data_IF_700952485800
#
_entry.id   IF_700952485800
#
_cell.length_a   1.000
_cell.length_b   1.000
_cell.length_c   1.000
_cell.angle_alpha   90.00
_cell.angle_beta   90.00
_cell.angle_gamma   90.00
#
_symmetry.space_group_name_H-M   'P 1'
#
loop_
_entity.id
_entity.type
_entity.pdbx_description
1 polymer ?
#
# COMPACT_ATOMS: atom_id res chain seq x y z
N UNK A 1 2.95 -0.73 -1.54
CA UNK A 1 2.10 -1.38 -0.58
C UNK A 1 0.77 -1.38 -1.54
N UNK A 2 0.66 -0.80 -2.64
CA UNK A 2 -0.32 -1.89 -3.99
C UNK A 2 0.01 -2.55 -4.39
N UNK A 3 1.22 -3.00 -5.34
CA UNK A 3 1.85 -4.26 -5.17
C UNK A 3 1.93 -5.10 -4.28
N UNK A 4 1.77 -5.31 -2.90
CA UNK A 4 1.78 -6.10 -1.93
C UNK A 4 0.37 -6.50 -1.51
N UNK A 5 -0.57 -5.88 -2.21
CA UNK A 5 -2.09 -6.20 -2.18
C UNK A 5 -2.48 -6.61 -3.28
N UNK A 6 -1.72 -6.94 -4.24
CA UNK A 6 -1.68 -7.61 -5.03
C UNK A 6 -2.60 -9.10 -5.34
N UNK A 7 -1.86 -9.86 -4.57
CA UNK A 7 -2.33 -10.93 -4.65
C UNK A 7 -3.87 -11.25 -3.83
N UNK A 8 -4.11 -10.85 -3.27
CA UNK A 8 -5.91 -9.92 -2.02
C UNK A 8 -6.50 -9.88 -3.09
N UNK A 9 -6.22 -8.75 -3.61
CA UNK A 9 -7.17 -7.93 -4.33
C UNK A 9 -7.41 -9.07 -6.20
N UNK A 10 -6.89 -9.76 -6.70
CA UNK A 10 -7.05 -10.67 -7.79
C UNK A 10 -8.51 -11.57 -6.60
N UNK A 11 -8.42 -11.73 -5.68
CA UNK A 11 -9.78 -12.60 -5.20
C UNK A 11 -10.68 -11.90 -5.07
N UNK A 12 -10.98 -10.84 -4.52
CA UNK A 12 -12.01 -9.60 -4.93
C UNK A 12 -12.52 -9.28 -6.55
N UNK A 13 -11.87 -10.12 -7.45
CA UNK A 13 -12.55 -9.83 -9.03
C UNK A 13 -13.74 -10.73 -9.23
N UNK A 14 -14.72 -10.33 -9.78
CA UNK A 14 -15.77 -10.66 -10.12
C UNK A 14 -16.05 -11.59 -10.89
N UNK A 15 -16.38 -13.03 -10.72
CA UNK A 15 -16.68 -14.32 -11.10
C UNK A 15 -14.86 -15.16 -10.80
N UNK A 16 -14.19 -14.49 -10.06
CA UNK A 16 -13.06 -15.21 -9.98
C UNK A 16 -12.99 -16.23 -8.70
N UNK A 17 -12.58 -17.52 -9.30
CA UNK A 17 -12.51 -18.34 -7.91
C UNK A 17 -11.99 -17.75 -6.46
N UNK A 18 -12.30 -18.27 -5.61
CA UNK A 18 -11.82 -17.56 -3.98
C UNK A 18 -10.56 -18.74 -3.52
N UNK A 19 -9.64 -19.00 -4.24
CA UNK A 19 -8.79 -19.81 -3.51
C UNK A 19 -7.44 -18.48 -2.96
N UNK A 20 -7.14 -18.83 -1.35
CA UNK A 20 -6.07 -18.64 -0.62
C UNK A 20 -5.13 -19.20 -0.79
N UNK A 21 -3.86 -18.10 -1.64
CA UNK A 21 -2.66 -19.07 -2.03
C UNK A 21 -1.80 -18.67 -1.25
N UNK A 22 -0.18 -19.21 -0.83
CA UNK A 22 0.88 -18.47 -0.44
C UNK A 22 1.10 -17.38 -0.17
N UNK A 23 1.13 -17.13 -1.51
CA UNK A 23 1.02 -15.21 -1.81
C UNK A 23 0.33 -14.57 -1.18
N UNK A 24 -0.89 -15.06 -0.97
CA UNK A 24 -2.50 -13.95 -0.69
C UNK A 24 -1.24 -13.97 0.94
N UNK A 25 -1.44 -15.43 1.77
CA UNK A 25 -0.80 -15.55 2.86
C UNK A 25 0.30 -14.45 3.45
N UNK A 26 1.69 -14.46 2.58
CA UNK A 26 2.72 -13.70 2.91
C UNK A 26 2.18 -12.43 2.11
N UNK A 27 1.31 -11.71 1.42
CA UNK A 27 0.83 -10.15 1.23
C UNK A 27 0.17 -9.91 2.16
N UNK A 28 -0.89 -10.85 3.07
CA UNK A 28 -1.25 -10.75 4.45
C UNK A 28 -0.71 -10.38 5.74
N UNK A 29 0.27 -11.47 5.65
CA UNK A 29 0.92 -11.11 6.47
C UNK A 29 2.19 -9.78 6.98
N UNK A 30 2.66 -9.54 5.38
CA UNK A 30 3.08 -8.14 5.81
C UNK A 30 2.57 -6.94 5.68
N UNK A 31 0.96 -7.16 5.19
CA UNK A 31 -0.06 -5.67 5.76
C UNK A 31 0.24 -5.91 6.81
N UNK A 32 -0.13 -6.98 8.27
CA UNK A 32 -0.17 -6.95 9.52
C UNK A 32 0.97 -6.20 10.10
N UNK A 33 2.36 -6.78 9.91
CA UNK A 33 3.54 -6.39 10.07
C UNK A 33 3.19 -4.95 10.04
N UNK A 34 3.31 -4.15 8.67
CA UNK A 34 3.16 -2.81 8.58
C UNK A 34 2.03 -1.90 9.41
N UNK A 35 0.64 -2.76 9.37
CA UNK A 35 -0.46 -2.39 10.73
C UNK A 35 -0.07 -2.39 12.04
N UNK A 36 0.90 -3.06 12.49
CA UNK A 36 1.57 -3.14 14.07
C UNK A 36 1.95 -2.26 14.58
N UNK A 37 3.01 -1.75 13.36
CA UNK A 37 4.12 -0.44 13.90
C UNK A 37 3.71 0.50 12.61
N UNK A 38 2.62 1.46 12.55
CA UNK A 38 2.27 2.04 11.39
C UNK A 38 3.07 3.58 12.25
N UNK A 39 3.86 3.88 10.74
CA UNK A 39 4.92 5.24 10.75
C UNK A 39 3.82 6.78 11.56
N UNK A 40 4.88 7.25 12.55
CA UNK A 40 4.14 8.10 13.47
C UNK A 40 4.00 9.25 12.06
N UNK A 41 2.84 9.60 11.32
CA UNK A 41 2.31 10.84 10.57
C UNK A 41 2.37 12.33 11.52
N UNK A 42 3.04 13.34 10.68
CA UNK A 42 2.65 14.77 11.96
C UNK A 42 1.76 15.86 10.99
N UNK A 43 0.71 16.23 11.13
CA UNK A 43 0.16 17.15 10.72
C UNK A 43 0.98 18.52 9.77
N UNK A 44 0.66 18.65 8.45
CA UNK A 44 0.89 19.60 7.86
C UNK A 44 1.01 21.10 8.45
N UNK A 45 2.28 21.66 7.96
CA UNK A 45 2.39 22.86 8.82
C UNK A 45 1.77 24.01 7.44
N UNK A 46 0.44 24.57 7.64
CA UNK A 46 0.42 25.62 6.83
C UNK A 46 1.01 26.63 6.39
N UNK A 47 0.68 26.79 4.86
CA UNK A 47 1.56 27.96 4.66
C UNK A 47 2.95 27.21 3.85
N UNK A 48 3.66 25.88 4.64
CA UNK A 48 4.29 25.03 4.00
C UNK A 48 4.36 24.66 2.67
N UNK A 49 4.87 24.61 1.97
CA UNK A 49 4.96 23.43 0.52
C UNK A 49 4.73 21.77 0.52
N UNK A 50 3.67 21.28 0.17
CA UNK A 50 3.98 19.79 0.08
C UNK A 50 5.22 19.12 -0.83
N UNK A 51 6.06 18.04 -0.78
CA UNK A 51 7.04 17.46 -1.27
C UNK A 51 6.34 16.15 -2.09
N UNK A 52 5.88 15.98 -3.26
CA UNK A 52 5.57 15.00 -3.81
C UNK A 52 6.51 13.77 -4.15
N UNK A 53 6.62 12.58 -3.54
CA UNK A 53 7.25 11.70 -3.89
C UNK A 53 6.65 10.31 -4.41
N UNK A 54 7.11 10.28 -5.86
CA UNK A 54 6.20 9.10 -6.53
C UNK A 54 7.11 8.15 -6.92
N UNK A 55 6.53 6.75 -7.25
CA UNK A 55 7.09 5.84 -7.46
C UNK A 55 6.07 5.07 -8.23
N UNK A 56 6.54 4.72 -9.65
CA UNK A 56 5.74 4.08 -10.76
C UNK A 56 6.67 2.91 -10.98
N UNK A 57 5.17 1.89 -11.08
CA UNK A 57 5.90 0.24 -11.17
C UNK A 57 4.79 -0.34 -12.48
N UNK A 58 5.49 -1.61 -13.29
CA UNK A 58 4.62 -1.46 -14.34
C UNK A 58 3.03 -2.15 -14.28
N UNK A 59 2.65 -2.09 -12.90
CA UNK A 59 0.99 -2.61 -12.89
C UNK A 59 0.55 -1.39 -11.68
N UNK A 60 1.49 -0.69 -11.37
CA UNK A 60 0.80 0.33 -10.26
C UNK A 60 1.29 1.39 -9.53
N UNK A 61 1.19 2.58 -9.49
CA UNK A 61 1.94 3.76 -8.73
C UNK A 61 1.74 3.84 -7.56
N UNK A 62 2.71 4.14 -6.85
CA UNK A 62 2.35 5.19 -4.98
C UNK A 62 3.00 6.30 -4.76
N UNK A 63 2.60 6.72 -3.95
CA UNK A 63 2.96 8.45 -3.78
C UNK A 63 2.84 8.27 -2.08
N UNK A 64 4.06 9.44 -1.66
CA UNK A 64 3.85 10.00 -0.45
C UNK A 64 3.92 11.50 -0.24
N UNK A 65 3.36 12.22 0.04
CA UNK A 65 3.37 13.50 0.93
C UNK A 65 3.91 13.87 2.14
N UNK A 66 5.06 14.63 2.01
CA UNK A 66 5.59 15.22 3.44
C UNK A 66 5.93 17.04 3.25
N UNK A 67 6.97 17.17 4.38
CA UNK A 67 7.20 18.69 4.29
C UNK A 67 8.65 18.49 4.56
N UNK A 68 9.26 19.56 4.53
CA UNK A 68 10.64 19.49 5.09
C UNK A 68 10.58 20.01 6.50
#
# INVERSE_FOLDING_TARGET
MTATCRPIFKLLRKNQGVVWTEDCQKAFDSIKEYLLEPPILIPPVEGRPLIMYLTVLEDSMGCVLGQQ
#
